data_IF_616462164945
#
_entry.id   IF_616462164945
#
_cell.length_a   1.000
_cell.length_b   1.000
_cell.length_c   1.000
_cell.angle_alpha   90.00
_cell.angle_beta   90.00
_cell.angle_gamma   90.00
#
_symmetry.space_group_name_H-M   'P 1'
#
loop_
_entity.id
_entity.type
_entity.pdbx_description
1 polymer ?
#
# COMPACT_ATOMS: atom_id res chain seq x y z
N UNK A 1 -6.85 -25.37 7.93
CA UNK A 1 -6.63 -24.12 7.87
C UNK A 1 -5.26 -23.66 7.12
N UNK A 2 -4.04 -24.13 7.45
CA UNK A 2 -2.75 -24.11 7.28
C UNK A 2 -2.20 -24.35 5.98
N UNK A 3 -3.19 -25.63 5.20
CA UNK A 3 -2.71 -25.75 3.50
C UNK A 3 -3.23 -24.69 3.13
N UNK A 4 -4.70 -24.25 3.42
CA UNK A 4 -5.44 -22.88 2.82
C UNK A 4 -4.28 -22.05 2.46
N UNK A 5 -3.73 -21.54 3.81
CA UNK A 5 -2.75 -20.26 3.29
C UNK A 5 -1.54 -20.45 2.38
N UNK A 6 -1.28 -21.30 2.38
CA UNK A 6 -0.13 -21.82 1.60
C UNK A 6 -0.65 -21.99 0.08
N UNK A 7 -1.63 -22.40 0.07
CA UNK A 7 -2.27 -22.77 -1.41
C UNK A 7 -2.56 -21.40 -1.98
N UNK A 8 -3.06 -20.16 -1.34
CA UNK A 8 -3.36 -18.95 -1.71
C UNK A 8 -2.46 -18.58 -1.65
N UNK A 9 -0.95 -18.39 -0.74
CA UNK A 9 0.18 -17.93 -1.62
C UNK A 9 0.81 -18.36 -2.35
N UNK A 10 0.92 -19.40 -2.94
CA UNK A 10 1.42 -20.25 -4.17
C UNK A 10 0.78 -19.35 -5.11
N UNK A 11 -0.61 -19.76 -5.15
CA UNK A 11 -1.51 -19.48 -6.46
C UNK A 11 -1.26 -17.61 -6.63
N UNK A 12 -1.24 -16.85 -5.65
CA UNK A 12 -1.32 -15.83 -5.45
C UNK A 12 0.23 -15.07 -6.37
N UNK A 13 1.35 -15.85 -5.51
CA UNK A 13 2.81 -15.58 -6.15
C UNK A 13 2.90 -15.87 -7.44
N UNK A 14 2.45 -17.20 -8.21
CA UNK A 14 2.29 -17.29 -9.75
C UNK A 14 1.53 -16.53 -10.51
N UNK A 15 0.16 -15.94 -10.32
CA UNK A 15 -0.60 -15.04 -10.55
C UNK A 15 0.70 -13.39 -10.79
N UNK A 16 0.77 -13.09 -9.56
CA UNK A 16 2.06 -11.94 -9.10
C UNK A 16 3.64 -11.91 -10.70
N UNK A 17 3.88 -13.67 -10.90
CA UNK A 17 4.91 -13.43 -11.66
C UNK A 17 4.54 -13.69 -12.73
N UNK A 18 3.01 -13.88 -13.30
CA UNK A 18 2.68 -13.89 -14.69
C UNK A 18 2.83 -12.13 -14.71
N UNK A 19 2.02 -11.64 -13.77
CA UNK A 19 1.73 -9.75 -14.39
C UNK A 19 3.28 -9.40 -14.37
N UNK A 20 4.14 -9.69 -13.38
CA UNK A 20 5.22 -8.93 -13.40
C UNK A 20 6.40 -9.11 -14.41
N UNK A 21 6.02 -10.80 -15.20
CA UNK A 21 6.89 -10.55 -15.77
C UNK A 21 6.44 -10.64 -17.39
N UNK A 22 5.03 -10.06 -17.58
CA UNK A 22 4.37 -9.50 -18.98
C UNK A 22 4.36 -8.37 -19.09
N UNK A 23 4.31 -7.36 -17.93
CA UNK A 23 5.28 -5.85 -17.71
C UNK A 23 6.64 -5.58 -18.42
N UNK A 24 7.11 -6.61 -17.17
CA UNK A 24 8.49 -6.53 -17.34
C UNK A 24 9.64 -6.27 -18.60
N UNK A 25 8.38 -7.53 -19.30
CA UNK A 25 8.87 -8.11 -20.90
C UNK A 25 8.77 -7.06 -22.01
N UNK A 26 7.87 -6.57 -21.76
CA UNK A 26 7.32 -5.14 -22.46
C UNK A 26 8.18 -4.00 -22.04
N UNK A 27 9.02 -4.32 -21.50
CA UNK A 27 10.37 -2.19 -21.93
C UNK A 27 11.58 -3.44 -22.31
N UNK A 28 12.08 -3.08 -23.25
CA UNK A 28 13.29 -3.50 -24.29
C UNK A 28 14.56 -3.27 -23.25
N UNK A 29 14.13 -2.54 -22.15
CA UNK A 29 15.56 -2.39 -21.49
C UNK A 29 16.27 -3.15 -20.34
N UNK A 30 15.42 -4.05 -20.33
CA UNK A 30 15.46 -5.13 -19.11
C UNK A 30 15.93 -6.13 -19.63
N UNK A 31 16.79 -6.85 -19.38
CA UNK A 31 17.57 -8.28 -19.58
C UNK A 31 16.53 -9.38 -19.02
N UNK A 32 16.98 -10.66 -20.06
CA UNK A 32 16.30 -11.58 -18.83
C UNK A 32 16.77 -12.07 -17.46
N UNK A 33 17.93 -11.49 -16.96
CA UNK A 33 18.06 -11.88 -15.62
C UNK A 33 17.59 -10.88 -14.35
N UNK A 34 17.15 -9.77 -15.11
CA UNK A 34 16.62 -8.39 -14.45
C UNK A 34 15.25 -8.71 -13.96
N UNK A 35 14.76 -9.25 -15.42
CA UNK A 35 13.14 -9.62 -15.24
C UNK A 35 12.66 -11.11 -14.47
N UNK A 36 13.99 -11.80 -14.14
CA UNK A 36 14.09 -13.39 -13.48
C UNK A 36 14.12 -12.58 -12.31
N UNK A 37 14.79 -11.40 -11.59
CA UNK A 37 15.33 -11.33 -10.25
C UNK A 37 14.39 -10.31 -9.77
N UNK A 38 13.45 -9.09 -10.32
CA UNK A 38 12.52 -8.81 -10.42
C UNK A 38 10.38 -9.47 -10.13
N UNK A 39 10.75 -11.09 -10.36
CA UNK A 39 9.83 -11.82 -10.43
C UNK A 39 10.07 -12.74 -9.18
N UNK A 40 11.21 -13.17 -9.01
CA UNK A 40 11.52 -13.99 -7.91
C UNK A 40 11.83 -12.94 -6.64
N UNK A 41 11.56 -12.04 -6.57
CA UNK A 41 12.24 -10.69 -5.38
C UNK A 41 10.58 -10.57 -4.71
N UNK A 42 9.92 -10.04 -5.90
CA UNK A 42 8.63 -9.86 -6.06
C UNK A 42 6.94 -10.55 -5.89
N UNK A 43 7.24 -11.26 -6.32
CA UNK A 43 5.76 -11.96 -6.78
C UNK A 43 5.88 -12.88 -5.42
N UNK A 44 6.36 -13.50 -4.56
CA UNK A 44 6.44 -13.94 -3.15
C UNK A 44 6.07 -13.01 -2.39
N UNK A 45 6.52 -11.78 -2.11
CA UNK A 45 5.89 -10.79 -1.57
C UNK A 45 4.48 -10.16 -1.63
N UNK A 46 4.21 -10.22 -3.06
CA UNK A 46 2.70 -9.66 -3.40
C UNK A 46 1.70 -11.13 -3.09
N UNK A 47 2.33 -12.50 -3.34
CA UNK A 47 1.44 -13.40 -3.07
C UNK A 47 0.95 -13.19 -1.71
N UNK A 48 1.97 -13.17 -0.93
CA UNK A 48 1.87 -13.02 1.05
C UNK A 48 0.73 -12.24 1.40
N UNK A 49 0.94 -10.95 0.92
CA UNK A 49 0.05 -9.91 1.00
C UNK A 49 -1.30 -9.81 0.76
N UNK A 50 -1.57 -10.40 -0.43
CA UNK A 50 -3.07 -10.59 -1.01
C UNK A 50 -3.20 -12.03 -0.57
N UNK A 51 -2.82 -13.14 0.36
CA UNK A 51 -2.76 -14.09 1.07
C UNK A 51 -3.65 -13.64 2.49
N UNK A 52 -2.85 -12.68 2.69
CA UNK A 52 -2.94 -11.85 4.11
C UNK A 52 -4.54 -10.95 4.21
N UNK A 53 -4.89 -10.96 2.95
CA UNK A 53 -5.99 -10.07 2.22
C UNK A 53 -6.90 -10.93 2.54
N UNK A 54 -7.24 -12.48 2.52
CA UNK A 54 -8.07 -13.42 3.52
C UNK A 54 -8.28 -13.22 5.01
N UNK A 55 -9.00 -12.66 5.62
CA UNK A 55 -8.90 -12.95 7.27
C UNK A 55 -9.52 -14.51 7.66
N UNK A 56 -9.86 -15.47 6.82
CA UNK A 56 -10.02 -16.91 7.03
C UNK A 56 -7.98 -16.99 7.29
N UNK A 57 -7.62 -17.11 6.29
CA UNK A 57 -6.22 -17.73 5.46
C UNK A 57 -5.35 -16.84 6.48
N UNK A 58 -5.78 -16.08 6.77
CA UNK A 58 -4.85 -14.94 7.53
C UNK A 58 -4.57 -15.45 9.42
N UNK A 59 -5.67 -15.89 9.37
CA UNK A 59 -5.86 -15.94 10.59
C UNK A 59 -4.38 -17.19 11.55
N UNK A 60 -4.14 -18.52 10.27
CA UNK A 60 -3.32 -19.20 10.56
C UNK A 60 -2.19 -18.62 11.06
N UNK A 61 -1.81 -17.55 9.93
CA UNK A 61 -0.43 -16.85 10.25
C UNK A 61 0.10 -15.89 10.95
N UNK A 62 -1.20 -15.22 11.25
CA UNK A 62 -1.13 -14.17 12.07
C UNK A 62 -1.10 -14.96 13.39
N UNK A 63 -1.85 -15.92 14.11
CA UNK A 63 -1.21 -16.85 15.32
C UNK A 63 -0.03 -17.49 15.35
N UNK A 64 0.68 -17.85 13.90
CA UNK A 64 1.83 -18.27 13.99
C UNK A 64 2.94 -16.97 14.51
N UNK A 65 2.34 -16.03 13.78
CA UNK A 65 3.56 -14.97 14.09
C UNK A 65 3.50 -14.27 15.85
N UNK A 66 2.25 -15.00 16.18
CA UNK A 66 2.21 -14.11 18.09
C UNK A 66 2.79 -15.06 18.70
N UNK A 67 2.36 -16.59 18.59
CA UNK A 67 2.86 -17.44 19.24
C UNK A 67 4.76 -18.54 18.98
N UNK A 68 4.69 -18.06 18.08
CA UNK A 68 6.20 -18.33 17.58
C UNK A 68 7.10 -17.06 18.13
N UNK A 69 8.23 -17.75 18.94
CA UNK A 69 8.96 -16.90 18.91
C UNK A 69 10.15 -16.74 17.99
N UNK A 70 10.27 -17.31 17.36
CA UNK A 70 11.35 -17.35 15.94
C UNK A 70 10.08 -16.25 15.21
N UNK A 71 9.35 -16.15 15.29
CA UNK A 71 8.78 -15.73 13.96
C UNK A 71 9.25 -14.63 13.03
N UNK A 72 9.96 -13.37 14.12
CA UNK A 72 10.50 -12.30 13.62
C UNK A 72 11.45 -12.57 13.01
N UNK A 73 12.41 -14.13 13.29
CA UNK A 73 13.77 -14.03 12.59
C UNK A 73 12.94 -14.77 11.14
N UNK A 74 12.26 -15.85 10.73
CA UNK A 74 12.20 -16.30 9.62
C UNK A 74 11.43 -14.93 9.18
N UNK A 75 10.15 -14.14 9.77
CA UNK A 75 9.75 -13.18 8.18
C UNK A 75 10.89 -12.02 8.25
N UNK A 76 11.26 -11.41 8.97
CA UNK A 76 12.16 -10.22 8.83
C UNK A 76 13.42 -10.96 7.75
N UNK A 77 14.01 -11.97 8.06
CA UNK A 77 15.24 -12.76 7.33
C UNK A 77 14.17 -13.09 5.49
N UNK A 78 13.04 -13.39 5.82
CA UNK A 78 13.04 -13.41 4.34
C UNK A 78 12.47 -12.39 3.66
N UNK A 79 11.71 -11.61 4.17
CA UNK A 79 11.64 -10.18 3.60
C UNK A 79 13.61 -9.53 2.99
N UNK A 80 14.11 -9.23 4.27
CA UNK A 80 15.73 -9.10 3.71
C UNK A 80 16.43 -10.16 2.37
N UNK A 81 15.92 -11.27 2.46
CA UNK A 81 16.68 -11.80 1.16
C UNK A 81 15.56 -11.62 -0.31
N UNK A 82 14.48 -11.35 0.30
CA UNK A 82 14.34 -10.89 -0.88
C UNK A 82 14.32 -9.74 -1.71
N UNK A 83 15.19 -9.10 -0.41
CA UNK A 83 15.52 -7.68 -0.84
C UNK A 83 16.95 -7.78 -1.56
N UNK A 84 17.65 -8.51 -0.80
CA UNK A 84 18.78 -9.23 -1.47
C UNK A 84 19.11 -10.13 -2.84
N UNK A 85 17.96 -10.57 -3.10
CA UNK A 85 17.93 -11.86 -4.36
C UNK A 85 18.23 -11.24 -5.70
N UNK A 86 17.68 -9.79 -6.07
CA UNK A 86 18.13 -9.06 -7.37
C UNK A 86 19.46 -8.71 -7.39
N UNK A 87 20.12 -7.96 -6.56
CA UNK A 87 21.67 -7.97 -6.17
C UNK A 87 22.55 -8.85 -6.72
N UNK A 88 22.16 -10.41 -5.69
CA UNK A 88 22.68 -11.65 -5.82
C UNK A 88 22.71 -11.57 -7.68
N UNK A 89 21.60 -12.06 -8.24
CA UNK A 89 21.42 -12.57 -8.80
C UNK A 89 22.27 -11.14 -10.10
N UNK A 90 22.09 -10.70 -10.37
CA UNK A 90 22.93 -9.32 -10.71
C UNK A 90 24.21 -8.88 -10.89
N UNK A 91 24.70 -9.77 -9.64
CA UNK A 91 25.75 -9.30 -9.39
C UNK A 91 26.42 -7.72 -8.81
N UNK A 92 24.94 -7.56 -8.42
CA UNK A 92 25.34 -6.05 -7.67
C UNK A 92 25.44 -6.10 -6.50
N UNK A 93 25.09 -6.66 -5.45
CA UNK A 93 24.46 -6.91 -4.63
C UNK A 93 25.36 -6.30 -2.99
N UNK A 94 24.52 -5.46 -2.37
CA UNK A 94 25.62 -4.99 -1.35
C UNK A 94 25.02 -4.78 -0.14
N UNK A 95 26.33 -5.56 1.08
CA UNK A 95 25.80 -6.34 1.99
C UNK A 95 25.35 -5.17 3.07
N UNK A 96 25.90 -4.16 2.98
CA UNK A 96 26.12 -2.87 3.76
C UNK A 96 24.16 -1.99 3.90
N UNK A 97 24.00 -1.90 2.53
CA UNK A 97 22.09 -1.28 2.41
C UNK A 97 21.21 -2.41 2.86
N UNK A 98 21.66 -3.79 2.42
CA UNK A 98 20.84 -5.25 2.91
C UNK A 98 20.52 -5.39 4.49
N UNK A 99 21.77 -5.04 5.01
CA UNK A 99 22.00 -5.15 6.58
C UNK A 99 20.97 -4.04 7.21
N UNK A 100 21.44 -2.76 6.26
CA UNK A 100 20.11 -2.12 7.07
C UNK A 100 18.74 -2.00 7.00
N UNK A 101 18.27 -2.45 5.62
CA UNK A 101 17.11 -3.03 5.37
C UNK A 101 16.83 -3.78 6.41
N UNK A 102 17.63 -5.41 6.54
CA UNK A 102 17.17 -6.31 7.66
C UNK A 102 16.70 -5.73 8.64
N UNK A 103 18.17 -4.94 9.41
CA UNK A 103 17.77 -4.05 10.90
C UNK A 103 16.33 -3.41 10.53
N UNK A 104 16.49 -2.53 9.89
CA UNK A 104 14.97 -2.10 9.56
C UNK A 104 13.77 -3.04 9.93
N UNK A 105 13.81 -3.62 9.44
CA UNK A 105 12.73 -4.57 9.36
C UNK A 105 12.65 -5.42 10.53
N UNK A 106 13.72 -5.73 10.93
CA UNK A 106 13.75 -6.63 12.16
C UNK A 106 13.21 -5.38 13.53
N UNK A 107 13.78 -4.22 13.24
CA UNK A 107 13.45 -3.28 14.30
C UNK A 107 11.77 -2.55 14.66
N UNK A 108 11.53 -2.61 13.41
CA UNK A 108 9.78 -2.58 13.43
C UNK A 108 8.94 -4.10 13.95
N UNK A 109 8.92 -5.03 13.27
CA UNK A 109 8.34 -6.34 13.52
C UNK A 109 9.05 -6.62 15.49
N UNK A 110 9.88 -6.57 15.95
CA UNK A 110 10.64 -6.53 17.70
C UNK A 110 9.72 -5.54 17.76
N UNK A 111 9.97 -4.15 17.67
CA UNK A 111 8.56 -3.12 18.45
C UNK A 111 7.42 -3.83 18.75
N UNK A 112 6.85 -3.79 17.20
CA UNK A 112 5.16 -4.20 17.35
C UNK A 112 5.03 -5.50 18.02
N UNK A 113 5.81 -6.59 18.30
CA UNK A 113 5.70 -7.58 18.69
C UNK A 113 5.47 -7.21 20.27
N UNK A 114 6.73 -6.54 21.21
CA UNK A 114 6.48 -6.17 22.50
C UNK A 114 5.50 -4.97 22.67
N UNK A 115 4.78 -4.19 21.64
CA UNK A 115 3.48 -3.71 22.09
C UNK A 115 2.26 -4.43 21.53
N UNK A 116 2.29 -5.51 21.60
CA UNK A 116 0.94 -6.82 21.74
C UNK A 116 0.14 -6.66 22.57
N UNK A 117 -0.93 -6.15 22.59
CA UNK A 117 -1.96 -5.73 23.08
C UNK A 117 -2.96 -6.50 22.74
N UNK A 118 -4.00 -7.09 23.83
CA UNK A 118 -5.74 -7.13 23.39
C UNK A 118 -6.31 -6.08 22.42
N UNK A 119 -5.84 -4.80 22.54
CA UNK A 119 -6.79 -3.40 22.22
C UNK A 119 -5.58 -2.42 21.46
N UNK A 120 -5.96 -2.45 20.01
CA UNK A 120 -4.85 -1.62 19.64
C UNK A 120 -5.40 -0.08 19.71
N UNK A 121 -4.61 0.35 20.21
CA UNK A 121 -4.73 1.99 20.16
C UNK A 121 -3.57 2.62 19.56
N UNK A 122 -3.40 3.32 19.01
CA UNK A 122 -2.68 4.13 18.36
C UNK A 122 -0.87 4.51 19.30
N UNK A 123 -0.12 4.23 19.87
CA UNK A 123 1.14 4.50 20.52
C UNK A 123 1.90 5.67 19.83
N UNK A 124 2.81 6.53 20.62
CA UNK A 124 4.53 7.02 19.88
C UNK A 124 5.24 5.89 19.02
N UNK A 125 4.95 5.18 19.80
CA UNK A 125 6.07 3.89 18.81
C UNK A 125 5.68 3.85 17.64
N UNK A 126 3.71 3.22 17.46
CA UNK A 126 3.32 3.39 16.17
C UNK A 126 3.61 4.42 15.23
N UNK A 127 3.12 5.32 16.09
CA UNK A 127 3.50 6.53 14.96
C UNK A 127 4.88 6.60 14.87
N UNK A 128 6.11 6.47 15.29
CA UNK A 128 7.53 6.65 15.01
C UNK A 128 7.86 5.34 14.18
N UNK A 129 7.15 4.35 13.79
CA UNK A 129 7.51 3.19 13.09
C UNK A 129 6.65 3.28 11.76
N UNK A 130 5.08 4.01 11.96
CA UNK A 130 4.79 4.99 10.72
C UNK A 130 6.00 5.45 9.47
N UNK A 131 5.86 6.74 10.52
CA UNK A 131 6.70 7.73 10.00
C UNK A 131 8.18 7.24 9.30
N UNK A 132 8.54 6.16 9.68
CA UNK A 132 10.24 5.16 10.18
C UNK A 132 9.44 4.76 8.39
N UNK A 133 8.80 3.81 7.94
CA UNK A 133 8.39 3.49 6.84
C UNK A 133 7.75 3.98 5.69
N UNK A 134 7.03 4.92 6.29
CA UNK A 134 6.43 6.22 4.89
C UNK A 134 7.16 7.27 4.60
N UNK A 135 7.86 7.61 5.39
CA UNK A 135 8.67 8.59 4.73
C UNK A 135 9.66 8.77 4.03
N UNK A 136 10.92 7.37 4.41
CA UNK A 136 11.44 6.74 3.00
C UNK A 136 11.24 6.78 1.91
N UNK A 137 9.78 6.17 1.90
CA UNK A 137 9.12 4.95 0.58
C UNK A 137 8.47 6.66 0.01
N UNK A 138 7.40 7.49 0.33
CA UNK A 138 7.36 9.00 0.10
C UNK A 138 8.52 9.53 -0.68
N UNK A 139 9.66 10.14 -0.23
CA UNK A 139 10.44 10.52 -0.52
C UNK A 139 11.55 10.05 -1.69
N UNK A 140 10.92 8.83 -1.74
CA UNK A 140 11.77 7.65 -2.76
C UNK A 140 13.31 7.25 -2.20
N UNK A 141 13.79 8.27 -0.85
CA UNK A 141 14.72 7.83 -0.88
C UNK A 141 14.72 5.80 -0.31
N UNK A 142 14.29 5.45 0.08
CA UNK A 142 14.28 3.79 -0.07
C UNK A 142 14.80 3.56 -1.41
N UNK A 143 14.39 3.73 -2.45
CA UNK A 143 14.78 3.41 -4.33
C UNK A 143 15.95 3.60 -3.93
N UNK A 144 16.78 4.29 -3.61
CA UNK A 144 18.43 4.79 -3.94
C UNK A 144 18.70 3.58 -3.29
N UNK A 145 18.49 2.58 -2.44
CA UNK A 145 18.93 1.48 -1.19
C UNK A 145 19.25 0.56 -2.42
N UNK A 146 19.01 0.52 -3.49
CA UNK A 146 18.81 -0.39 -4.45
C UNK A 146 18.37 -0.46 -5.94
N UNK A 147 19.53 -0.71 -6.77
CA UNK A 147 19.23 0.14 -8.57
C UNK A 147 18.26 -0.31 -9.10
N UNK A 148 17.73 -1.83 -8.95
CA UNK A 148 16.77 -2.98 -9.60
C UNK A 148 15.44 -2.59 -8.80
N UNK A 149 15.35 -2.22 -7.53
CA UNK A 149 13.98 -2.34 -7.02
C UNK A 149 13.41 -0.91 -7.11
N UNK A 150 12.33 -1.25 -7.99
CA UNK A 150 11.62 0.19 -8.06
C UNK A 150 10.21 0.41 -7.49
N UNK A 151 9.91 1.39 -7.78
CA UNK A 151 8.30 1.37 -6.91
C UNK A 151 7.49 0.88 -6.45
N UNK A 152 7.28 0.03 -7.79
CA UNK A 152 5.88 -1.33 -6.93
C UNK A 152 6.88 -2.56 -6.52
N UNK A 153 8.08 -2.75 -6.39
CA UNK A 153 8.56 -3.51 -5.12
C UNK A 153 8.61 -2.99 -3.65
N UNK A 154 8.95 -1.26 -3.75
CA UNK A 154 8.80 -1.03 -2.47
C UNK A 154 7.35 -0.58 -2.14
N UNK A 155 6.76 -0.38 -2.74
CA UNK A 155 5.09 -0.45 -2.53
C UNK A 155 4.49 -1.46 -1.85
N UNK A 156 4.60 -2.62 -2.55
CA UNK A 156 4.31 -4.16 -2.13
C UNK A 156 5.30 -4.22 -0.87
N UNK A 157 6.79 -3.79 -0.36
CA UNK A 157 7.40 -4.58 0.73
C UNK A 157 6.76 -3.20 1.88
N UNK A 158 6.86 -2.51 1.23
CA UNK A 158 6.25 -1.69 2.81
C UNK A 158 5.20 -2.17 3.54
N UNK A 159 3.83 -2.32 2.50
CA UNK A 159 2.66 -3.33 2.32
C UNK A 159 3.03 -4.46 3.36
N UNK A 160 3.37 -5.14 3.14
CA UNK A 160 3.87 -6.38 3.25
C UNK A 160 4.41 -6.31 4.80
N UNK A 161 5.38 -5.22 5.09
CA UNK A 161 6.18 -4.91 6.91
C UNK A 161 4.87 -4.23 7.38
N UNK A 162 4.23 -3.35 7.26
CA UNK A 162 3.01 -2.84 7.79
C UNK A 162 1.69 -3.95 8.01
N UNK A 163 1.55 -4.73 7.13
CA UNK A 163 0.32 -6.09 7.41
C UNK A 163 1.17 -7.21 8.62
N UNK A 164 2.26 -7.30 8.24
CA UNK A 164 2.70 -8.56 8.89
C UNK A 164 3.27 -7.81 10.33
N UNK A 165 3.42 -6.32 10.62
CA UNK A 165 3.82 -5.57 11.73
C UNK A 165 2.44 -5.87 12.43
N UNK A 166 1.65 -4.37 12.28
CA UNK A 166 0.27 -4.05 12.93
C UNK A 166 -0.80 -5.13 12.82
N UNK A 167 -1.07 -5.93 11.94
CA UNK A 167 -2.07 -6.80 11.84
C UNK A 167 -1.60 -7.95 12.51
N UNK A 168 -0.24 -8.41 12.28
CA UNK A 168 0.34 -9.98 12.33
C UNK A 168 0.84 -9.53 13.57
N UNK A 169 1.79 -9.07 13.81
CA UNK A 169 3.03 -9.12 15.46
C UNK A 169 2.20 -8.12 16.46
N UNK A 170 1.43 -6.88 16.39
CA UNK A 170 1.16 -6.43 17.43
C UNK A 170 -0.54 -6.47 17.42
N UNK A 171 -1.05 -7.22 16.56
CA UNK A 171 -2.72 -8.09 16.73
C UNK A 171 -3.86 -6.61 16.42
N UNK A 172 -3.12 -5.32 15.79
CA UNK A 172 -3.74 -4.06 15.28
C UNK A 172 -5.31 -4.72 14.49
N UNK A 173 -6.84 -4.51 14.74
CA UNK A 173 -7.55 -4.26 13.49
C UNK A 173 -7.51 -3.44 12.51
N UNK A 174 -6.88 -3.40 11.42
CA UNK A 174 -6.67 -2.26 10.59
C UNK A 174 -7.52 -2.53 9.38
N UNK A 175 -8.48 -3.57 9.38
CA UNK A 175 -9.24 -3.96 8.71
C UNK A 175 -9.15 -4.02 7.37
N UNK A 176 -7.86 -4.88 7.76
CA UNK A 176 -6.96 -5.57 6.24
C UNK A 176 -7.76 -6.93 5.57
N UNK A 177 -8.49 -6.60 4.86
CA UNK A 177 -9.77 -7.38 4.33
C UNK A 177 -9.49 -7.29 2.65
N UNK A 178 -9.18 -8.52 1.81
CA UNK A 178 -9.25 -7.92 0.04
C UNK A 178 -10.53 -9.15 -0.70
N UNK A 179 -10.88 -9.18 0.39
CA UNK A 179 -12.29 -10.52 -0.21
C UNK A 179 -13.56 -9.16 -0.71
N UNK A 180 -13.75 -9.07 -1.81
CA UNK A 180 -15.11 -8.10 -2.33
C UNK A 180 -16.66 -8.40 -1.56
N UNK A 181 -16.97 -7.45 -1.38
CA UNK A 181 -18.12 -7.65 -1.05
C UNK A 181 -18.81 -6.65 -1.68
N UNK A 182 -20.05 -7.11 -2.49
CA UNK A 182 -21.42 -6.32 -2.63
C UNK A 182 -21.48 -4.91 -2.35
N UNK A 183 -22.09 -4.46 -0.59
CA UNK A 183 -21.60 -3.51 0.07
C UNK A 183 -20.01 -3.03 -0.35
N UNK A 184 -18.84 -3.31 -0.65
CA UNK A 184 -17.62 -2.71 -0.33
C UNK A 184 -17.62 -1.85 -1.89
N UNK A 185 -18.33 -2.51 -3.14
CA UNK A 185 -18.46 -1.93 -4.16
C UNK A 185 -19.49 -0.73 -4.32
N UNK A 186 -20.86 -0.86 -3.82
CA UNK A 186 -21.83 0.41 -3.46
C UNK A 186 -21.13 1.45 -2.73
N UNK A 187 -20.78 1.03 -1.74
CA UNK A 187 -19.61 2.16 -0.87
C UNK A 187 -18.45 2.40 -1.65
N UNK A 188 -17.89 1.82 -2.77
CA UNK A 188 -16.70 2.86 -3.43
C UNK A 188 -17.17 3.52 -4.45
N UNK A 189 -18.46 3.18 -5.25
CA UNK A 189 -19.06 3.80 -6.48
C UNK A 189 -19.92 5.03 -5.70
N UNK A 190 -20.36 4.78 -4.97
CA UNK A 190 -20.70 6.23 -4.21
C UNK A 190 -19.93 7.30 -3.62
N UNK A 191 -18.59 6.98 -3.08
CA UNK A 191 -17.42 7.73 -2.24
C UNK A 191 -16.92 7.98 -3.62
N UNK A 192 -16.64 7.51 -4.89
CA UNK A 192 -16.19 8.05 -5.84
C UNK A 192 -17.10 9.17 -6.71
N UNK A 193 -18.43 9.06 -6.65
CA UNK A 193 -19.59 9.94 -6.97
C UNK A 193 -19.20 11.22 -6.10
N UNK A 194 -19.34 11.41 -5.21
CA UNK A 194 -18.95 11.86 -3.83
C UNK A 194 -17.72 12.92 -4.39
N UNK A 195 -17.00 12.31 -4.36
CA UNK A 195 -15.63 12.69 -4.45
C UNK A 195 -15.54 13.40 -5.63
N UNK A 196 -15.75 13.06 -6.75
CA UNK A 196 -15.81 13.51 -8.38
C UNK A 196 -16.58 14.85 -8.36
N UNK A 197 -18.17 15.16 -7.70
CA UNK A 197 -18.51 16.42 -7.80
C UNK A 197 -18.06 17.57 -6.80
N UNK A 198 -17.02 16.99 -5.82
CA UNK A 198 -16.42 18.21 -5.11
C UNK A 198 -15.29 18.15 -5.53
N UNK A 199 -14.25 17.84 -5.90
CA UNK A 199 -13.26 17.66 -6.29
C UNK A 199 -13.00 18.57 -7.73
N UNK A 200 -13.70 17.76 -9.28
CA UNK A 200 -13.55 18.39 -10.36
C UNK A 200 -13.97 19.90 -9.94
N UNK A 201 -14.61 20.54 -9.75
CA UNK A 201 -14.84 21.46 -10.16
C UNK A 201 -13.74 22.81 -9.36
N UNK A 202 -13.24 22.64 -8.25
CA UNK A 202 -12.69 23.64 -8.03
C UNK A 202 -10.98 23.23 -8.77
N UNK A 203 -10.99 21.90 -9.41
CA UNK A 203 -9.56 21.38 -9.85
C UNK A 203 -9.40 22.22 -11.50
N UNK A 204 -10.80 22.31 -11.81
CA UNK A 204 -11.12 22.95 -13.36
C UNK A 204 -10.65 24.56 -12.88
N UNK A 205 -11.07 25.21 -11.88
CA UNK A 205 -11.61 26.49 -11.88
C UNK A 205 -9.73 27.11 -11.58
N UNK A 206 -9.22 26.06 -10.66
CA UNK A 206 -7.74 26.35 -10.85
C UNK A 206 -6.40 25.96 -11.55
N UNK A 207 -7.14 25.60 -12.35
CA UNK A 207 -6.46 24.69 -13.61
C UNK A 207 -5.53 23.45 -13.62
N UNK A 208 -5.85 22.86 -12.00
CA UNK A 208 -4.90 21.93 -12.04
C UNK A 208 -5.70 20.54 -12.66
N UNK A 209 -6.91 20.80 -12.87
CA UNK A 209 -7.18 19.59 -13.88
C UNK A 209 -7.62 20.04 -15.00
N UNK A 210 -7.42 19.67 -16.24
CA UNK A 210 -7.81 20.12 -17.52
C UNK A 210 -8.84 18.62 -17.90
N UNK A 211 -9.45 18.61 -18.88
CA UNK A 211 -10.15 17.37 -19.71
C UNK A 211 -9.04 16.71 -20.58
N UNK A 212 -8.91 15.62 -20.51
CA UNK A 212 -8.24 15.07 -21.74
C UNK A 212 -8.42 13.83 -21.95
N UNK A 213 -9.35 13.90 -22.71
CA UNK A 213 -9.67 12.36 -23.42
C UNK A 213 -8.87 11.87 -24.01
N UNK A 214 -8.14 10.31 -24.18
CA UNK A 214 -7.64 9.90 -25.48
C UNK A 214 -8.02 9.86 -26.73
N UNK A 215 -7.25 9.98 -27.90
CA UNK A 215 -8.25 9.60 -28.70
C UNK A 215 -8.05 8.32 -29.18
N UNK A 216 -7.31 7.41 -28.49
CA UNK A 216 -7.50 5.89 -28.39
C UNK A 216 -7.45 5.02 -26.90
N UNK A 217 -8.39 4.64 -27.09
CA UNK A 217 -9.14 4.12 -25.77
C UNK A 217 -8.24 2.33 -26.14
N UNK A 218 -7.17 1.97 -25.14
CA UNK A 218 -6.74 0.66 -25.24
C UNK A 218 -7.16 -0.10 -23.88
N UNK A 219 -7.98 -1.06 -23.84
CA UNK A 219 -8.48 -1.69 -22.52
C UNK A 219 -7.48 -2.43 -22.09
N UNK A 220 -6.70 -3.27 -22.31
CA UNK A 220 -5.39 -4.11 -21.97
C UNK A 220 -4.70 -3.58 -21.13
N UNK A 221 -4.41 -2.09 -21.48
CA UNK A 221 -3.36 -1.01 -21.02
C UNK A 221 -4.25 -0.32 -19.71
N UNK A 222 -5.48 -0.11 -20.01
CA UNK A 222 -6.29 0.51 -19.10
C UNK A 222 -6.26 -0.44 -17.68
N UNK A 223 -6.52 -1.41 -18.11
CA UNK A 223 -7.00 -2.62 -17.09
C UNK A 223 -5.44 -2.79 -16.18
N UNK A 224 -4.47 -3.00 -16.95
CA UNK A 224 -3.31 -3.59 -16.32
C UNK A 224 -2.98 -1.79 -15.57
N UNK A 225 -2.66 -1.03 -15.83
CA UNK A 225 -2.97 0.38 -15.26
C UNK A 225 -4.05 0.67 -13.92
N UNK A 226 -5.55 0.11 -13.96
CA UNK A 226 -5.94 0.01 -12.76
C UNK A 226 -5.77 -0.78 -11.65
N UNK A 227 -5.28 -2.33 -12.36
CA UNK A 227 -4.26 -3.30 -11.54
C UNK A 227 -3.09 -2.66 -10.76
N UNK A 228 -2.27 -2.19 -11.26
CA UNK A 228 -1.25 -1.24 -10.89
C UNK A 228 -1.46 -0.28 -10.00
N UNK A 229 -2.15 0.66 -9.89
CA UNK A 229 -2.94 1.46 -9.29
C UNK A 229 -3.48 1.13 -7.99
N UNK A 230 -4.13 -0.18 -7.95
CA UNK A 230 -4.99 -0.72 -7.18
C UNK A 230 -3.38 -1.24 -6.18
N UNK A 231 -2.44 -1.92 -6.17
CA UNK A 231 -1.51 -2.75 -6.12
C UNK A 231 -0.42 -1.91 -4.97
N UNK A 232 0.12 -1.08 -5.77
CA UNK A 232 1.41 -0.09 -5.66
C UNK A 232 1.07 1.11 -5.00
N UNK A 233 -0.21 1.83 -5.54
CA UNK A 233 -0.67 3.23 -5.31
C UNK A 233 -1.97 3.43 -3.93
N UNK A 234 -2.79 2.61 -4.22
CA UNK A 234 -4.20 3.01 -3.50
C UNK A 234 -4.16 1.77 -1.83
N UNK A 235 -3.36 0.30 -2.29
CA UNK A 235 -3.47 -0.42 -1.16
C UNK A 235 -2.27 0.31 -0.15
N UNK A 236 -1.10 0.72 -0.25
CA UNK A 236 -0.23 1.15 0.44
C UNK A 236 -0.87 2.53 1.08
N UNK A 237 -0.87 3.18 0.54
CA UNK A 237 -1.74 4.43 0.98
C UNK A 237 -3.22 4.36 2.41
N UNK A 238 -3.88 3.66 1.70
CA UNK A 238 -4.78 3.55 2.58
C UNK A 238 -4.47 2.44 4.03
N UNK A 239 -3.72 1.73 3.01
CA UNK A 239 -3.55 1.19 4.45
C UNK A 239 -2.67 1.67 5.73
N UNK A 240 -1.80 2.98 5.46
CA UNK A 240 -1.26 3.47 6.41
C UNK A 240 -1.65 4.98 6.67
N UNK A 241 -3.07 5.40 5.83
CA UNK A 241 -3.69 6.64 6.15
C UNK A 241 -5.16 5.81 6.76
N UNK A 242 -5.97 4.62 6.63
CA UNK A 242 -6.86 4.71 7.37
C UNK A 242 -7.00 2.96 7.83
N UNK A 243 -5.76 2.30 7.68
CA UNK A 243 -5.70 0.97 8.32
C UNK A 243 -5.02 1.09 9.70
N UNK A 244 -4.03 2.15 9.70
CA UNK A 244 -2.92 2.60 10.40
C UNK A 244 -3.53 3.60 11.34
N UNK A 245 -3.28 4.94 10.90
CA UNK A 245 -3.10 6.14 11.34
C UNK A 245 -5.16 6.54 11.69
N UNK A 246 -5.59 6.23 10.78
CA UNK A 246 -7.25 6.81 11.02
C UNK A 246 -8.03 5.52 11.82
N UNK A 247 -7.84 4.64 12.18
CA UNK A 247 -8.13 2.99 12.57
C UNK A 247 -7.57 3.60 14.16
N UNK A 248 -6.28 3.63 14.57
CA UNK A 248 -5.87 4.35 15.59
C UNK A 248 -6.24 5.40 16.44
N UNK A 249 -6.27 6.38 15.41
CA UNK A 249 -7.15 7.79 16.32
C UNK A 249 -8.56 7.26 16.38
N UNK A 250 -9.10 6.50 15.75
CA UNK A 250 -10.38 6.01 16.11
C UNK A 250 -10.86 5.68 17.34
N UNK A 251 -9.32 4.58 17.80
CA UNK A 251 -9.51 4.05 18.94
C UNK A 251 -8.74 5.09 20.31
N UNK A 252 -8.22 5.90 20.04
CA UNK A 252 -7.42 6.71 21.14
C UNK A 252 -8.51 7.50 21.26
N UNK A 253 -9.17 8.47 20.15
CA UNK A 253 -10.14 10.00 20.21
C UNK A 253 -11.61 9.54 20.32
N UNK A 254 -12.26 10.05 21.83
CA UNK A 254 -13.59 10.18 21.68
C UNK A 254 -14.18 10.82 20.64
N UNK A 255 -13.98 12.12 20.06
CA UNK A 255 -14.32 12.61 19.23
C UNK A 255 -14.50 12.01 17.57
N UNK A 256 -15.31 11.62 17.17
CA UNK A 256 -15.57 10.82 15.82
C UNK A 256 -14.96 11.77 14.47
N UNK A 257 -14.70 12.88 14.62
CA UNK A 257 -14.16 13.70 13.53
C UNK A 257 -12.91 13.70 13.15
N UNK A 258 -11.89 13.31 14.58
CA UNK A 258 -11.01 13.52 14.65
C UNK A 258 -10.28 12.55 13.40
N UNK A 259 -10.35 11.21 13.75
CA UNK A 259 -9.58 10.23 12.78
C UNK A 259 -9.52 10.38 11.12
N UNK A 260 -10.77 11.27 10.80
CA UNK A 260 -11.18 11.58 9.49
C UNK A 260 -10.75 12.93 9.27
N UNK A 261 -10.30 14.04 10.10
CA UNK A 261 -9.47 15.14 9.62
C UNK A 261 -8.49 14.85 9.62
N UNK A 262 -7.49 14.26 10.83
CA UNK A 262 -6.51 14.16 11.24
C UNK A 262 -5.84 12.98 9.78
N UNK A 263 -6.65 12.42 9.23
CA UNK A 263 -5.96 10.95 8.91
C UNK A 263 -5.75 11.74 7.03
N UNK A 264 -7.01 12.44 6.93
CA UNK A 264 -7.17 13.78 5.35
C UNK A 264 -6.38 14.14 5.39
N UNK A 265 -5.78 15.13 6.21
CA UNK A 265 -5.09 16.36 6.20
C UNK A 265 -3.57 15.74 5.99
N UNK A 266 -3.09 14.35 6.83
CA UNK A 266 -2.06 13.63 6.51
C UNK A 266 -1.50 13.29 5.27
N UNK A 267 -2.72 12.82 3.99
CA UNK A 267 -3.02 12.19 3.37
C UNK A 267 -2.44 13.63 2.61
N UNK A 268 -2.94 14.07 2.38
CA UNK A 268 -2.85 15.58 2.04
C UNK A 268 -1.66 16.13 1.46
N UNK A 269 -1.22 16.09 3.03
CA UNK A 269 0.30 16.61 2.78
C UNK A 269 1.73 16.11 2.29
N UNK A 270 1.02 14.35 2.15
CA UNK A 270 2.08 13.79 1.54
C UNK A 270 2.11 14.24 -0.05
N UNK A 271 1.46 14.53 -0.66
CA UNK A 271 1.39 14.93 -1.86
C UNK A 271 2.13 16.31 -2.12
N UNK A 272 2.76 16.97 -0.85
CA UNK A 272 3.80 18.04 -1.41
C UNK A 272 4.83 18.21 -2.74
N UNK A 273 4.72 17.22 -2.82
CA UNK A 273 6.51 16.86 -3.31
C UNK A 273 6.11 16.73 -4.71
N UNK A 274 4.88 16.63 -4.98
CA UNK A 274 4.59 15.95 -6.35
C UNK A 274 4.39 16.68 -7.30
N UNK A 275 4.25 18.37 -7.15
CA UNK A 275 4.22 19.46 -8.39
C UNK A 275 5.18 20.49 -7.67
N UNK A 276 6.07 21.33 -8.47
CA UNK A 276 6.89 22.50 -7.78
C UNK A 276 6.50 23.65 -7.62
N UNK A 277 5.13 24.32 -8.76
CA UNK A 277 5.10 25.21 -8.09
C UNK A 277 4.27 25.59 -6.87
N UNK A 278 4.16 26.53 -5.97
CA UNK A 278 3.51 26.34 -5.17
C UNK A 278 1.99 26.55 -4.81
N UNK A 279 1.48 27.53 -6.00
CA UNK A 279 -0.14 27.41 -5.58
C UNK A 279 -0.56 25.93 -6.15
N UNK A 280 0.00 25.24 -7.61
CA UNK A 280 -0.54 23.96 -7.67
C UNK A 280 -0.10 22.95 -6.66
N UNK A 281 0.72 23.05 -5.62
CA UNK A 281 1.16 22.28 -4.46
C UNK A 281 -0.16 22.50 -3.50
N UNK A 282 -0.26 23.72 -3.05
CA UNK A 282 -1.47 23.98 -2.33
C UNK A 282 -3.05 23.53 -2.95
N UNK A 283 -3.03 23.82 -4.18
CA UNK A 283 -4.04 23.09 -4.75
C UNK A 283 -4.40 21.82 -4.86
N UNK A 284 -3.38 20.90 -4.77
CA UNK A 284 -3.23 19.49 -5.12
C UNK A 284 -3.24 18.93 -3.45
N UNK A 285 -3.08 19.56 -2.33
CA UNK A 285 -2.54 18.93 -0.95
C UNK A 285 -4.01 19.33 -0.79
N UNK A 286 -5.07 20.49 -1.38
CA UNK A 286 -6.40 20.53 -0.49
C UNK A 286 -7.10 19.43 -1.25
N UNK A 287 -6.89 19.51 -2.97
CA UNK A 287 -7.84 18.32 -3.47
C UNK A 287 -7.71 17.14 -3.19
N UNK A 288 -6.43 16.49 -2.52
CA UNK A 288 -6.56 15.53 -2.20
C UNK A 288 -6.86 14.92 -0.59
N UNK A 289 -6.66 16.35 -0.33
CA UNK A 289 -7.10 16.27 2.07
C UNK A 289 -8.72 15.74 1.03
N UNK A 290 -9.76 16.38 0.12
CA UNK A 290 -11.07 16.38 0.23
C UNK A 290 -11.17 14.78 -0.20
N UNK A 291 -10.32 14.56 -1.53
CA UNK A 291 -10.34 13.09 -1.53
C UNK A 291 -10.15 12.14 -0.39
N UNK A 292 -9.14 12.55 0.71
CA UNK A 292 -8.84 11.59 1.71
C UNK A 292 -9.74 11.35 2.48
N UNK A 293 -10.82 12.58 3.00
CA UNK A 293 -12.01 12.66 3.25
C UNK A 293 -13.18 11.47 3.05
N UNK A 294 -13.50 11.30 1.62
CA UNK A 294 -14.37 10.71 1.17
C UNK A 294 -13.23 9.08 1.10
N UNK A 295 -12.24 8.86 0.77
CA UNK A 295 -11.70 7.63 1.26
C UNK A 295 -11.56 7.20 2.43
N UNK A 296 -11.65 8.30 4.01
CA UNK A 296 -11.83 7.76 4.92
C UNK A 296 -13.42 7.45 5.62
N UNK A 297 -14.81 8.05 4.70
CA UNK A 297 -16.03 7.65 4.37
C UNK A 297 -16.11 6.56 3.99
N UNK A 298 -15.72 5.79 2.79
CA UNK A 298 -15.58 4.94 2.11
C UNK A 298 -15.05 3.70 3.59
N UNK A 299 -13.89 3.96 4.15
CA UNK A 299 -13.36 3.29 5.14
C UNK A 299 -14.39 2.78 6.27
N UNK A 300 -15.05 3.84 6.61
CA UNK A 300 -16.14 3.85 8.08
C UNK A 300 -17.46 3.29 7.29
N UNK A 301 -18.10 3.40 6.47
CA UNK A 301 -19.37 3.66 6.35
C UNK A 301 -19.21 1.99 5.78
N UNK A 302 -17.90 1.45 5.09
CA UNK A 302 -18.15 0.05 4.85
C UNK A 302 -17.89 -1.12 6.07
N UNK A 303 -17.63 -0.40 7.17
CA UNK A 303 -17.45 -1.04 8.45
C UNK A 303 -16.20 -1.37 8.82
N UNK A 304 -14.60 -0.48 8.43
CA UNK A 304 -13.90 -0.65 8.86
C UNK A 304 -13.17 -1.16 7.72
N UNK A 305 -13.54 -1.50 6.42
CA UNK A 305 -12.89 -2.58 5.61
C UNK A 305 -12.04 -1.70 4.51
N UNK A 306 -10.78 -1.76 4.38
CA UNK A 306 -10.14 -0.99 3.53
C UNK A 306 -10.12 -1.34 2.19
N UNK A 307 -10.81 -2.73 2.35
CA UNK A 307 -11.23 -2.58 0.17
C UNK A 307 -11.94 -1.55 -0.15
N UNK A 308 -12.65 -0.91 0.67
CA UNK A 308 -13.77 -0.35 -0.08
C UNK A 308 -13.51 0.97 -0.70
N UNK A 309 -12.00 1.47 0.53
CA UNK A 309 -11.13 3.03 0.86
C UNK A 309 -10.08 2.46 -0.38
N UNK A 310 -9.71 1.45 -0.40
CA UNK A 310 -8.54 1.30 -1.69
C UNK A 310 -9.37 1.25 -3.04
N UNK A 311 -10.47 0.52 -3.18
CA UNK A 311 -10.99 0.78 -4.76
C UNK A 311 -11.28 1.99 -4.94
N UNK A 312 -11.65 2.83 -3.94
CA UNK A 312 -12.24 4.05 -3.93
C UNK A 312 -11.31 4.76 -4.78
N UNK A 313 -10.37 4.76 -3.98
CA UNK A 313 -8.89 5.36 -4.32
C UNK A 313 -8.37 5.15 -5.51
N UNK A 314 -8.61 3.54 -5.72
CA UNK A 314 -7.80 3.15 -7.18
C UNK A 314 -8.68 4.26 -8.53
N UNK A 315 -10.08 3.96 -8.19
CA UNK A 315 -11.12 4.46 -8.90
C UNK A 315 -10.53 6.05 -9.24
N UNK A 316 -10.75 6.80 -8.64
CA UNK A 316 -10.68 8.08 -8.63
C UNK A 316 -9.22 8.23 -9.22
N UNK A 317 -8.17 7.62 -9.31
CA UNK A 317 -6.54 7.58 -9.84
C UNK A 317 -7.00 7.53 -11.10
N UNK A 318 -7.65 6.23 -11.28
CA UNK A 318 -7.69 5.45 -12.90
C UNK A 318 -8.89 6.88 -13.64
N UNK A 319 -9.66 7.40 -12.74
CA UNK A 319 -10.64 8.10 -13.50
C UNK A 319 -9.97 9.55 -13.97
N UNK A 320 -8.95 9.85 -13.35
CA UNK A 320 -7.91 10.78 -13.57
C UNK A 320 -7.46 10.89 -14.69
N UNK A 321 -6.74 9.61 -14.82
CA UNK A 321 -5.96 9.16 -15.52
C UNK A 321 -6.90 8.78 -17.54
N UNK A 322 -7.68 8.44 -16.89
CA UNK A 322 -8.38 8.04 -18.84
C UNK A 322 -9.32 9.28 -18.97
N UNK A 323 -9.74 10.37 -18.04
CA UNK A 323 -10.31 11.77 -18.56
C UNK A 323 -10.09 13.04 -18.26
N UNK A 324 -9.15 12.94 -17.49
CA UNK A 324 -8.39 14.07 -16.97
C UNK A 324 -7.02 14.29 -16.92
N UNK A 325 -6.21 15.70 -17.09
CA UNK A 325 -5.21 15.76 -16.96
C UNK A 325 -4.24 16.46 -16.08
N UNK A 326 -3.85 16.53 -15.31
CA UNK A 326 -3.32 17.46 -14.07
C UNK A 326 -1.73 17.35 -13.78
#
# INVERSE_FOLDING_TARGET
MKNKFFILWIIWSLIGAALIFAVSSGDSKNTVLQIAAMVVSTAPLMGLLLALGSPKAAQYFTNWLRTDKNSIYYTAGGIALMFAIPGILTFTFNPYTTAIFAFIVFAVFGSLKQLNNTTFSLTWTDVALWLLLWIPFDLRWSMEMHPLLDYTWWSICISVVAVIGWYGFRGAEIGFNLVPKFKDLTVALSALLMIMVVVIPPGLITGFLTFAIPETFNVQKSAAHFVGLFLTVALPEELFFRGLLYRGLQKASSKKWVPIVVSSVAFGLMHWNNVNDLTMQITYISLATIAGAGYAWAYKKSGNNLFAAILTHTLVDWVWKLVLAG
#
